data_IF_436493426693
#
_entry.id   IF_436493426693
#
_cell.length_a   1.000
_cell.length_b   1.000
_cell.length_c   1.000
_cell.angle_alpha   90.00
_cell.angle_beta   90.00
_cell.angle_gamma   90.00
#
_symmetry.space_group_name_H-M   'P 1'
#
loop_
_entity.id
_entity.type
_entity.pdbx_description
1 polymer ?
#
# COMPACT_ATOMS: atom_id res chain seq x y z
N UNK A 1 -31.61 2.19 -4.33
CA UNK A 1 -29.97 1.06 -4.17
C UNK A 1 -29.13 2.41 -3.47
N UNK A 2 -29.55 2.12 -1.71
CA UNK A 2 -28.11 3.45 -1.51
C UNK A 2 -27.81 2.15 -0.28
N UNK A 3 -26.74 1.88 -1.29
CA UNK A 3 -25.79 0.86 -0.39
C UNK A 3 -24.43 1.86 -0.11
N UNK A 4 -24.01 2.11 1.69
CA UNK A 4 -22.96 2.87 1.75
C UNK A 4 -22.42 2.93 1.39
N UNK A 5 -21.02 3.70 0.55
CA UNK A 5 -20.32 3.55 -0.27
C UNK A 5 -19.28 2.89 1.05
N UNK A 6 -18.32 1.72 1.30
CA UNK A 6 -17.41 1.98 1.96
C UNK A 6 -16.12 2.60 1.48
N UNK A 7 -16.05 3.71 2.48
CA UNK A 7 -14.64 4.61 2.12
C UNK A 7 -13.33 3.18 1.36
N UNK A 8 -13.38 2.29 2.43
CA UNK A 8 -12.76 1.40 2.33
C UNK A 8 -11.93 1.10 0.69
N UNK A 9 -11.11 0.57 0.56
CA UNK A 9 -10.93 0.38 -0.98
C UNK A 9 -11.32 1.46 -2.48
N UNK A 10 -11.22 2.79 -2.10
CA UNK A 10 -11.81 4.16 -2.72
C UNK A 10 -10.15 5.07 -2.64
N UNK A 11 -8.87 4.61 -2.17
CA UNK A 11 -8.00 5.27 -1.90
C UNK A 11 -6.44 4.74 -2.31
N UNK A 12 -5.60 5.43 -2.48
CA UNK A 12 -4.42 4.48 -2.30
C UNK A 12 -3.98 5.49 -1.78
N UNK A 13 -2.81 5.11 -0.84
CA UNK A 13 -1.95 5.95 0.02
C UNK A 13 0.22 5.72 -0.01
N UNK A 14 0.71 6.43 0.26
CA UNK A 14 1.73 6.56 0.18
C UNK A 14 2.15 6.21 1.74
N UNK A 15 3.68 5.37 1.38
CA UNK A 15 4.16 5.02 2.54
C UNK A 15 5.78 5.85 2.67
N UNK A 16 6.11 6.21 3.97
CA UNK A 16 7.06 7.39 4.43
C UNK A 16 8.43 7.12 4.03
N UNK A 17 8.77 5.56 3.75
CA UNK A 17 9.79 4.98 3.43
C UNK A 17 10.44 3.41 2.55
N UNK A 18 10.98 3.00 2.85
CA UNK A 18 11.04 1.86 2.37
C UNK A 18 10.82 0.53 3.13
N UNK A 19 10.14 1.08 4.02
CA UNK A 19 9.36 -0.04 5.10
C UNK A 19 7.64 -0.29 5.10
N UNK A 20 7.49 -1.00 5.68
CA UNK A 20 6.23 -0.64 6.32
C UNK A 20 6.44 -0.41 7.51
N UNK A 21 5.84 0.77 8.19
CA UNK A 21 5.64 1.18 9.51
C UNK A 21 4.15 0.78 9.79
N UNK A 22 3.79 0.87 11.59
CA UNK A 22 2.85 0.48 11.96
C UNK A 22 1.44 1.08 11.42
N UNK A 23 1.78 2.42 11.42
CA UNK A 23 1.16 3.64 11.18
C UNK A 23 0.36 3.27 9.88
N UNK A 24 1.21 3.47 8.64
CA UNK A 24 1.01 3.47 7.54
C UNK A 24 0.52 1.79 6.94
N UNK A 25 0.81 0.52 8.42
CA UNK A 25 0.01 -0.34 8.12
C UNK A 25 -1.33 -0.57 8.10
N UNK A 26 -2.07 0.26 8.98
CA UNK A 26 -3.49 0.31 8.96
C UNK A 26 -4.54 1.24 7.55
N UNK A 27 -3.34 1.88 7.19
CA UNK A 27 -3.83 2.29 6.00
C UNK A 27 -3.82 1.72 4.67
N UNK A 28 -2.42 1.26 4.49
CA UNK A 28 -2.37 -0.34 3.26
C UNK A 28 -3.49 -1.07 3.41
N UNK A 29 -3.80 -1.83 5.00
CA UNK A 29 -5.07 -2.60 5.32
C UNK A 29 -6.35 -2.39 5.00
N UNK A 30 -6.79 -1.09 5.18
CA UNK A 30 -7.91 -0.03 4.68
C UNK A 30 -8.22 0.37 3.02
N UNK A 31 -7.02 0.29 2.09
CA UNK A 31 -6.89 1.28 0.73
C UNK A 31 -7.02 0.59 -0.32
N UNK A 32 -7.09 0.59 -1.71
CA UNK A 32 -7.00 0.37 -2.63
C UNK A 32 -5.49 -0.50 -2.86
N UNK A 33 -4.51 0.23 -2.39
CA UNK A 33 -3.62 0.64 -3.22
C UNK A 33 -2.38 1.66 -2.53
N UNK A 34 -1.35 1.19 -2.73
CA UNK A 34 -0.39 2.06 -2.72
C UNK A 34 0.24 3.08 -3.82
N UNK A 35 0.84 4.27 -3.74
CA UNK A 35 1.84 4.46 -4.57
C UNK A 35 3.41 4.79 -4.06
N UNK A 36 3.96 4.14 -4.42
CA UNK A 36 5.70 4.61 -4.52
C UNK A 36 6.18 5.42 -4.82
N UNK A 37 7.04 6.08 -3.99
CA UNK A 37 7.71 7.38 -4.61
C UNK A 37 9.08 6.75 -5.13
N UNK A 38 10.08 7.85 -5.14
CA UNK A 38 11.38 7.54 -5.11
C UNK A 38 12.30 7.34 -3.52
N UNK A 39 11.52 7.92 -2.54
CA UNK A 39 11.85 7.76 -1.18
C UNK A 39 11.72 5.84 -1.13
N UNK A 40 10.87 5.75 -1.62
CA UNK A 40 10.33 3.74 -1.09
C UNK A 40 11.00 3.01 -2.20
N UNK A 41 11.67 3.32 -2.86
CA UNK A 41 13.12 2.52 -3.92
C UNK A 41 13.86 2.24 -3.37
N UNK A 42 14.16 1.06 -3.43
CA UNK A 42 15.78 0.54 -3.21
C UNK A 42 16.36 -0.63 -4.30
N UNK A 43 17.11 -1.49 -4.01
CA UNK A 43 17.60 -2.51 -4.79
C UNK A 43 16.66 -3.08 -4.97
N UNK A 44 16.89 -3.68 -6.29
CA UNK A 44 15.77 -4.42 -6.90
C UNK A 44 15.27 -5.79 -5.40
N UNK A 45 16.17 -6.06 -4.76
CA UNK A 45 15.57 -6.92 -3.17
C UNK A 45 14.45 -6.00 -2.07
N UNK A 46 15.39 -4.95 -1.86
CA UNK A 46 14.20 -4.42 -1.36
C UNK A 46 12.93 -3.59 -1.35
N UNK A 47 12.80 -3.87 -2.44
CA UNK A 47 11.69 -3.40 -3.78
C UNK A 47 10.60 -4.76 -3.49
N UNK A 48 11.15 -5.46 -3.68
CA UNK A 48 10.96 -7.30 -3.84
C UNK A 48 10.40 -7.96 -2.37
N UNK A 49 11.22 -7.05 -1.38
CA UNK A 49 10.90 -7.18 0.06
C UNK A 49 9.82 -6.94 0.42
N UNK A 50 9.70 -4.88 0.26
CA UNK A 50 9.24 -3.88 0.12
C UNK A 50 7.16 -4.44 -0.26
N UNK A 51 7.20 -4.60 -1.66
CA UNK A 51 5.59 -4.82 -2.11
C UNK A 51 5.72 -6.31 -1.72
N UNK A 52 6.46 -7.47 -1.54
CA UNK A 52 5.52 -8.79 -0.47
C UNK A 52 5.28 -7.95 0.87
N UNK A 53 5.67 -7.24 1.53
CA UNK A 53 5.55 -6.56 2.75
C UNK A 53 4.25 -6.31 3.05
N UNK A 54 3.71 -4.90 1.85
CA UNK A 54 2.69 -4.27 1.79
C UNK A 54 1.56 -5.08 1.20
N UNK A 55 1.41 -6.15 0.24
CA UNK A 55 0.26 -7.20 -0.25
C UNK A 55 0.00 -8.39 0.87
N UNK A 56 1.16 -8.84 1.99
CA UNK A 56 0.44 -9.63 3.04
C UNK A 56 -0.26 -8.28 3.88
N UNK A 57 -0.02 -7.20 3.70
CA UNK A 57 -0.77 -6.10 5.04
C UNK A 57 -1.78 -6.18 4.29
N UNK A 58 -2.37 -5.80 3.02
CA UNK A 58 -3.31 -5.40 2.59
C UNK A 58 -4.41 -6.55 2.60
N UNK A 59 -3.69 -7.94 2.70
CA UNK A 59 -4.85 -9.05 2.81
C UNK A 59 -5.79 -9.48 1.60
N UNK A 60 -5.62 -9.26 0.42
CA UNK A 60 -6.15 -9.57 -0.49
C UNK A 60 -5.51 -8.49 -1.88
N UNK A 61 -6.12 -8.68 -3.28
CA UNK A 61 -5.66 -7.49 -4.20
C UNK A 61 -5.24 -6.19 -3.73
N UNK A 62 -3.95 -5.84 -4.13
CA UNK A 62 -3.43 -4.34 -3.98
C UNK A 62 -2.97 -4.47 -4.98
N UNK A 63 -3.29 -2.93 -5.77
CA UNK A 63 -2.50 -2.12 -6.71
C UNK A 63 -1.62 -1.13 -5.98
N UNK A 64 -0.35 -1.54 -7.04
CA UNK A 64 0.52 -0.76 -6.46
C UNK A 64 1.49 0.38 -7.77
N UNK A 65 1.10 1.05 -7.39
CA UNK A 65 1.47 2.31 -8.57
C UNK A 65 2.66 3.00 -8.47
N UNK A 66 3.33 3.45 -9.18
CA UNK A 66 4.79 4.27 -8.88
C UNK A 66 4.76 4.86 -9.72
N UNK A 67 5.85 6.51 -8.94
CA UNK A 67 5.60 7.70 -9.92
C UNK A 67 7.68 7.85 -10.19
#
# INVERSE_FOLDING_TARGET
MGGEFPLRRLFLVGIPGRRLDPASRRWVEAGAGVVLFRRNLGTPEQIRALTRELREAAGGPLIVAVD
#
